data_IF_560810085357
#
_entry.id   IF_560810085357
#
_cell.length_a   1.000
_cell.length_b   1.000
_cell.length_c   1.000
_cell.angle_alpha   90.00
_cell.angle_beta   90.00
_cell.angle_gamma   90.00
#
_symmetry.space_group_name_H-M   'P 1'
#
loop_
_entity.id
_entity.type
_entity.pdbx_description
1 polymer ?
#
# COMPACT_ATOMS: atom_id res chain seq x y z
N UNK A 1 5.00 4.32 26.46
CA UNK A 1 6.21 5.06 25.36
C UNK A 1 6.45 3.78 24.58
N UNK A 2 5.88 2.30 25.50
CA UNK A 2 6.85 1.14 24.73
C UNK A 2 5.43 0.95 23.04
N UNK A 3 4.42 1.32 23.50
CA UNK A 3 2.77 1.28 22.56
C UNK A 3 2.97 1.81 21.17
N UNK A 4 3.32 3.32 21.79
CA UNK A 4 3.36 4.17 20.03
C UNK A 4 4.73 3.42 19.52
N UNK A 5 6.20 2.72 19.93
CA UNK A 5 7.34 2.48 18.90
C UNK A 5 6.51 1.17 18.05
N UNK A 6 5.82 0.35 18.77
CA UNK A 6 4.87 -0.28 18.18
C UNK A 6 4.62 -0.38 17.32
N UNK A 7 3.43 0.89 17.38
CA UNK A 7 2.25 1.11 16.50
C UNK A 7 2.88 2.09 15.27
N UNK A 8 4.03 3.07 15.72
CA UNK A 8 4.75 3.61 14.47
C UNK A 8 5.57 2.85 13.89
N UNK A 9 6.14 1.75 14.31
CA UNK A 9 6.83 0.31 13.47
C UNK A 9 6.11 -0.57 12.67
N UNK A 10 4.97 -0.44 13.32
CA UNK A 10 3.54 -1.28 12.57
C UNK A 10 3.16 -0.27 10.87
N UNK A 11 3.33 0.88 11.49
CA UNK A 11 2.45 2.10 10.60
C UNK A 11 3.57 2.37 9.42
N UNK A 12 4.82 2.54 9.70
CA UNK A 12 6.05 2.42 8.81
C UNK A 12 6.33 1.40 7.87
N UNK A 13 5.85 0.11 8.06
CA UNK A 13 6.42 -1.15 7.69
C UNK A 13 5.09 -1.08 6.86
N UNK A 14 3.34 -0.92 7.43
CA UNK A 14 2.59 -1.18 6.19
C UNK A 14 2.70 -0.23 4.76
N UNK A 15 3.05 1.07 5.65
CA UNK A 15 3.97 2.47 4.40
C UNK A 15 4.90 1.58 3.32
N UNK A 16 5.75 0.80 3.92
CA UNK A 16 6.73 0.26 3.40
C UNK A 16 6.30 -0.75 1.91
N UNK A 17 5.71 -1.50 2.77
CA UNK A 17 4.55 -2.44 1.92
C UNK A 17 3.72 -2.00 0.98
N UNK A 18 3.16 -1.13 1.40
CA UNK A 18 2.19 -0.13 0.66
C UNK A 18 3.05 -0.06 -0.97
N UNK A 19 3.81 1.01 -0.60
CA UNK A 19 5.16 1.35 -1.40
C UNK A 19 5.60 -0.01 -2.33
N UNK A 20 5.83 -1.05 -2.23
CA UNK A 20 6.20 -1.93 -2.41
C UNK A 20 5.28 -2.23 -4.19
N UNK A 21 3.89 -2.57 -3.71
CA UNK A 21 2.68 -2.71 -4.43
C UNK A 21 2.53 -1.83 -5.38
N UNK A 22 2.90 -0.24 -5.08
CA UNK A 22 2.75 0.58 -6.00
C UNK A 22 3.77 0.39 -7.24
N UNK A 23 5.29 0.14 -6.62
CA UNK A 23 6.42 0.03 -7.32
C UNK A 23 6.20 -1.12 -8.36
N UNK A 24 5.69 -2.29 -7.87
CA UNK A 24 5.31 -3.29 -8.40
C UNK A 24 4.31 -2.92 -9.40
N UNK A 25 3.17 -2.39 -9.23
CA UNK A 25 2.20 -1.81 -10.35
C UNK A 25 2.64 -1.34 -11.66
N UNK A 26 4.07 -0.11 -10.63
CA UNK A 26 4.50 0.41 -12.03
C UNK A 26 5.02 -0.23 -13.13
N UNK A 27 5.57 -1.33 -12.77
CA UNK A 27 6.69 -2.14 -13.70
C UNK A 27 5.51 -3.03 -14.29
N UNK A 28 4.32 -3.02 -14.40
CA UNK A 28 3.57 -3.78 -15.40
C UNK A 28 3.37 -3.09 -16.75
N UNK A 29 4.32 -3.89 -17.38
CA UNK A 29 4.51 -3.46 -18.91
C UNK A 29 2.77 -3.43 -19.84
N UNK A 30 2.82 -2.10 -20.99
CA UNK A 30 1.02 -2.29 -21.46
C UNK A 30 1.53 -2.42 -22.85
N UNK A 31 0.86 -3.22 -23.04
CA UNK A 31 1.08 -4.49 -24.19
C UNK A 31 -0.10 -3.90 -25.23
N UNK A 32 0.34 -3.84 -26.52
CA UNK A 32 -0.59 -3.03 -28.28
C UNK A 32 -1.36 -3.59 -28.44
N UNK A 33 -1.62 -4.86 -27.96
CA UNK A 33 -3.12 -5.87 -28.31
C UNK A 33 -3.51 -5.59 -26.97
N UNK A 34 -5.41 -5.07 -27.40
CA UNK A 34 -6.31 -4.98 -26.57
C UNK A 34 -6.66 -5.88 -25.52
N UNK A 35 -6.33 -7.85 -25.80
CA UNK A 35 -6.68 -8.44 -24.96
C UNK A 35 -6.23 -8.72 -24.09
N UNK A 36 -4.97 -8.41 -24.44
CA UNK A 36 -3.31 -8.26 -23.75
C UNK A 36 -3.52 -7.13 -22.39
N UNK A 37 -3.66 -5.99 -23.05
CA UNK A 37 -3.53 -4.72 -22.12
C UNK A 37 -4.96 -4.56 -21.30
N UNK A 38 -5.87 -5.61 -21.20
CA UNK A 38 -7.18 -5.69 -20.28
C UNK A 38 -6.67 -6.24 -19.08
N UNK A 39 -5.75 -7.51 -19.44
CA UNK A 39 -5.25 -8.82 -18.49
C UNK A 39 -3.62 -7.79 -17.85
N UNK A 40 -3.38 -7.02 -18.55
CA UNK A 40 -2.14 -6.01 -18.16
C UNK A 40 -2.92 -5.25 -16.75
N UNK A 41 -3.49 -4.32 -17.30
CA UNK A 41 -4.55 -3.67 -16.56
C UNK A 41 -5.04 -4.14 -14.91
N UNK A 42 -5.94 -5.67 -15.35
CA UNK A 42 -6.44 -6.01 -14.17
C UNK A 42 -5.42 -6.61 -13.23
N UNK A 43 -4.34 -6.84 -13.67
CA UNK A 43 -3.19 -6.92 -12.90
C UNK A 43 -2.37 -5.67 -12.25
N UNK A 44 -2.19 -4.69 -12.51
CA UNK A 44 -2.07 -3.53 -11.94
C UNK A 44 -3.11 -2.99 -11.35
N UNK A 45 -4.05 -3.52 -11.29
CA UNK A 45 -5.11 -2.62 -10.70
C UNK A 45 -5.32 -3.58 -9.17
N UNK A 46 -4.92 -4.98 -9.32
CA UNK A 46 -5.26 -5.91 -7.75
C UNK A 46 -3.84 -5.19 -7.21
N UNK A 47 -2.59 -5.34 -8.09
CA UNK A 47 -1.08 -4.74 -7.31
C UNK A 47 -1.80 -3.11 -6.42
N UNK A 48 -2.78 -2.40 -7.39
CA UNK A 48 -3.01 -1.28 -6.31
C UNK A 48 -3.50 -1.24 -5.14
N UNK A 49 -5.12 -2.36 -5.53
CA UNK A 49 -5.68 -2.62 -4.46
C UNK A 49 -4.91 -2.98 -3.26
N UNK A 50 -4.06 -3.96 -3.22
CA UNK A 50 -3.19 -4.47 -1.92
C UNK A 50 -2.40 -3.14 -1.05
N UNK A 51 -1.71 -2.40 -2.69
CA UNK A 51 -1.63 -1.24 -2.33
C UNK A 51 -1.97 -0.24 -1.00
N UNK A 52 -3.31 0.01 -1.87
CA UNK A 52 -4.23 0.55 -1.11
C UNK A 52 -4.38 0.18 0.13
N UNK A 53 -4.81 -0.87 0.41
CA UNK A 53 -5.31 -1.97 1.89
C UNK A 53 -3.81 -1.94 2.65
N UNK A 54 -2.80 -1.66 1.83
CA UNK A 54 -1.55 -1.29 2.94
C UNK A 54 -1.76 0.27 3.77
N UNK A 55 -1.92 0.83 2.67
CA UNK A 55 -1.92 2.42 3.24
C UNK A 55 -3.29 2.39 3.77
N UNK A 56 -4.08 2.04 4.17
CA UNK A 56 -4.76 2.25 4.91
C UNK A 56 -4.46 1.84 6.77
N UNK A 57 -3.91 0.48 6.63
CA UNK A 57 -3.30 -0.13 7.78
C UNK A 57 -2.22 1.12 8.45
N UNK A 58 -1.54 1.68 7.38
CA UNK A 58 -0.25 3.05 7.88
C UNK A 58 -1.54 3.91 8.50
N UNK A 59 -2.29 4.73 8.00
CA UNK A 59 -2.91 5.72 7.94
C UNK A 59 -3.46 5.24 9.22
N UNK A 60 -4.47 4.31 9.67
CA UNK A 60 -4.90 3.78 10.79
C UNK A 60 -3.87 4.04 12.17
N UNK A 61 -2.73 3.61 11.75
CA UNK A 61 -1.62 3.62 12.81
C UNK A 61 -1.27 4.76 13.15
N UNK A 62 -0.89 5.70 11.97
CA UNK A 62 -0.86 7.29 12.24
C UNK A 62 -2.23 7.55 13.16
N UNK A 63 -3.49 7.51 12.81
CA UNK A 63 -4.83 8.11 13.45
C UNK A 63 -4.55 7.85 14.69
N UNK A 64 -4.12 6.23 15.65
CA UNK A 64 -4.09 5.64 16.77
C UNK A 64 -2.61 6.63 17.26
N UNK A 65 -1.85 6.97 17.25
CA UNK A 65 -0.68 7.23 17.55
C UNK A 65 -1.18 9.06 17.46
N UNK A 66 -1.91 9.66 17.15
CA UNK A 66 -2.22 11.51 16.66
C UNK A 66 -3.22 11.04 18.09
N UNK A 67 -4.36 9.95 18.20
CA UNK A 67 -4.97 10.16 19.48
C UNK A 67 -4.40 10.07 20.75
N UNK A 68 -3.55 8.89 20.90
CA UNK A 68 -3.16 8.73 22.17
C UNK A 68 -1.95 9.26 22.48
N UNK A 69 -1.59 10.80 21.55
CA UNK A 69 -0.79 12.06 22.05
C UNK A 69 -1.11 12.96 22.74
N UNK A 70 -2.65 13.06 23.21
CA UNK A 70 -3.55 13.96 23.43
C UNK A 70 -3.81 13.93 24.73
#
# INVERSE_FOLDING_TARGET
MTINIFVSGLGAFAAAVAAYFWLKASWVDVPDNIDTFIAALKLASKLNAFGAMAAVVAALCGMVLFALQF
#
